data_IF_366888707681
#
_entry.id   IF_366888707681
#
_cell.length_a   1.000
_cell.length_b   1.000
_cell.length_c   1.000
_cell.angle_alpha   90.00
_cell.angle_beta   90.00
_cell.angle_gamma   90.00
#
_symmetry.space_group_name_H-M   'P 1'
#
loop_
_entity.id
_entity.type
_entity.pdbx_description
1 polymer ?
#
# COMPACT_ATOMS: atom_id res chain seq x y z
N UNK A 1 -11.80 26.80 -9.81
CA UNK A 1 -12.09 25.81 -9.44
C UNK A 1 -13.72 25.73 -9.96
N UNK A 2 -14.17 24.70 -10.68
CA UNK A 2 -15.36 24.88 -11.63
C UNK A 2 -16.51 24.16 -10.62
N UNK A 3 -17.43 24.23 -11.37
CA UNK A 3 -18.99 23.93 -10.00
C UNK A 3 -19.20 22.20 -10.50
N UNK A 4 -19.02 21.88 -11.92
CA UNK A 4 -18.82 20.52 -11.99
C UNK A 4 -18.13 19.47 -10.85
N UNK A 5 -17.32 19.74 -10.03
CA UNK A 5 -16.68 19.16 -9.42
C UNK A 5 -17.54 18.85 -8.54
N UNK A 6 -18.32 19.27 -7.85
CA UNK A 6 -19.17 19.10 -6.82
C UNK A 6 -20.23 18.01 -7.16
N UNK A 7 -20.12 17.59 -8.08
CA UNK A 7 -21.39 16.27 -8.24
C UNK A 7 -20.33 14.83 -8.81
N UNK A 8 -18.80 14.82 -8.85
CA UNK A 8 -17.96 14.15 -8.77
C UNK A 8 -18.44 13.03 -7.42
N UNK A 9 -17.88 11.80 -7.63
CA UNK A 9 -18.18 10.56 -6.19
C UNK A 9 -16.25 11.27 -5.86
N UNK A 10 -16.10 11.36 -4.38
CA UNK A 10 -15.13 11.83 -4.13
C UNK A 10 -13.75 10.91 -4.60
N UNK A 11 -12.73 11.16 -4.91
CA UNK A 11 -11.64 10.14 -5.46
C UNK A 11 -11.17 9.61 -4.44
N UNK A 12 -11.09 8.22 -4.83
CA UNK A 12 -11.06 6.87 -4.15
C UNK A 12 -9.64 6.23 -4.29
N UNK A 13 -8.69 5.83 -3.10
CA UNK A 13 -7.81 5.07 -3.58
C UNK A 13 -7.49 3.90 -4.02
N UNK A 14 -7.45 3.40 -4.65
CA UNK A 14 -7.05 2.80 -5.42
C UNK A 14 -5.63 1.79 -5.99
N UNK A 15 -5.46 0.59 -5.97
CA UNK A 15 -4.86 -0.62 -6.08
C UNK A 15 -4.19 -0.50 -7.13
N UNK A 16 -3.41 -0.47 -7.50
CA UNK A 16 -3.02 -0.77 -9.55
C UNK A 16 -2.06 -1.69 -9.30
N UNK A 17 -1.74 -3.45 -9.68
CA UNK A 17 -0.88 -4.07 -10.09
C UNK A 17 -0.03 -3.62 -11.60
N UNK A 18 0.93 -3.40 -10.92
CA UNK A 18 1.97 -3.01 -12.20
C UNK A 18 2.17 -3.90 -13.22
N UNK A 19 2.33 -5.34 -12.93
CA UNK A 19 2.54 -5.70 -14.12
C UNK A 19 1.36 -6.15 -14.79
N UNK A 20 -0.11 -6.51 -14.16
CA UNK A 20 -1.16 -6.91 -15.08
C UNK A 20 -2.25 -5.55 -15.53
N UNK A 21 -1.98 -4.80 -14.66
CA UNK A 21 -2.52 -2.99 -15.09
C UNK A 21 -3.72 -3.53 -14.04
N UNK A 22 -4.71 -4.29 -13.68
CA UNK A 22 -5.53 -4.82 -13.28
C UNK A 22 -5.83 -3.89 -11.63
N UNK A 23 -6.80 -2.73 -11.79
CA UNK A 23 -7.04 -1.47 -10.85
C UNK A 23 -8.08 -1.77 -9.87
N UNK A 24 -7.95 -2.04 -8.52
CA UNK A 24 -9.00 -2.13 -7.46
C UNK A 24 -9.41 -1.27 -6.88
N UNK A 25 -10.10 -0.41 -6.95
CA UNK A 25 -10.77 0.58 -6.40
C UNK A 25 -11.21 0.41 -4.43
N UNK A 26 -10.81 1.27 -3.66
CA UNK A 26 -11.25 0.69 -2.79
C UNK A 26 -12.92 0.79 -2.34
N UNK A 27 -13.41 0.75 -1.20
CA UNK A 27 -14.84 0.73 -1.02
C UNK A 27 -15.10 2.06 -0.40
N UNK A 28 -14.27 2.26 0.65
CA UNK A 28 -13.80 3.36 1.77
C UNK A 28 -12.55 3.66 1.69
N UNK A 29 -11.95 5.08 1.59
CA UNK A 29 -11.09 5.20 2.24
C UNK A 29 -10.48 4.88 3.17
N UNK A 30 -9.41 4.84 3.43
CA UNK A 30 -8.55 4.68 4.66
C UNK A 30 -8.79 5.61 5.35
N UNK A 31 -8.85 6.03 6.77
CA UNK A 31 -9.19 6.78 7.80
C UNK A 31 -8.07 7.20 8.47
N UNK A 32 -6.47 6.56 8.39
CA UNK A 32 -5.51 6.91 9.05
C UNK A 32 -4.65 6.51 8.17
N UNK A 33 -3.20 6.70 7.83
CA UNK A 33 -2.44 6.64 7.09
C UNK A 33 -1.24 6.57 8.08
N UNK A 34 -0.33 5.67 8.28
CA UNK A 34 0.91 5.94 8.71
C UNK A 34 1.88 5.46 7.77
N UNK A 35 3.01 6.63 8.13
CA UNK A 35 4.12 6.59 7.11
C UNK A 35 5.05 6.48 7.98
N UNK A 36 6.43 5.55 7.83
CA UNK A 36 7.23 5.16 8.26
C UNK A 36 8.79 5.32 7.38
N UNK A 37 9.68 6.54 7.37
CA UNK A 37 11.17 6.29 7.57
C UNK A 37 11.78 6.25 8.21
N UNK A 38 12.76 5.18 7.93
CA UNK A 38 13.42 4.79 9.23
C UNK A 38 15.27 5.37 8.76
N UNK A 39 16.05 6.19 9.02
CA UNK A 39 17.97 6.59 9.11
C UNK A 39 18.32 5.52 9.32
N UNK A 40 19.05 4.72 8.77
CA UNK A 40 20.39 4.51 9.48
C UNK A 40 21.80 4.53 9.50
N UNK A 41 22.15 4.79 10.84
CA UNK A 41 23.78 5.30 11.06
C UNK A 41 24.47 4.63 11.90
N UNK A 42 25.56 4.03 11.17
CA UNK A 42 26.56 3.73 11.91
C UNK A 42 27.49 4.28 12.92
N UNK A 43 27.79 4.01 14.24
CA UNK A 43 28.28 5.09 15.82
C UNK A 43 29.70 4.24 15.63
N UNK A 44 30.63 5.49 15.34
CA UNK A 44 32.25 5.31 14.79
C UNK A 44 32.85 5.56 16.94
N UNK A 45 33.27 4.39 17.33
CA UNK A 45 33.77 5.73 18.90
C UNK A 45 35.05 5.12 18.29
N UNK A 46 35.73 6.20 18.40
CA UNK A 46 37.29 6.99 18.09
C UNK A 46 37.79 7.51 19.43
N UNK A 47 38.94 6.66 19.71
CA UNK A 47 39.20 7.31 21.24
C UNK A 47 39.69 8.69 21.31
N UNK A 48 39.62 9.40 22.37
CA UNK A 48 40.04 11.17 22.20
C UNK A 48 38.91 11.66 21.87
N UNK A 49 37.94 11.33 20.91
CA UNK A 49 36.20 12.18 21.33
C UNK A 49 35.70 11.96 22.29
N UNK A 50 35.25 13.09 22.18
CA UNK A 50 33.58 12.77 23.76
C UNK A 50 32.77 12.43 22.86
N UNK A 51 32.65 12.35 21.81
CA UNK A 51 31.33 11.81 20.98
C UNK A 51 31.55 10.81 19.82
N UNK A 52 30.78 9.82 19.86
CA UNK A 52 30.45 9.25 18.63
C UNK A 52 30.37 9.56 17.42
N UNK A 53 30.98 9.25 16.14
CA UNK A 53 31.38 9.63 14.91
C UNK A 53 29.51 8.98 14.50
N UNK A 54 29.37 9.67 13.65
CA UNK A 54 27.63 9.57 12.87
C UNK A 54 27.98 9.22 11.14
N UNK A 55 28.09 7.85 10.76
CA UNK A 55 28.84 7.47 9.35
C UNK A 55 26.96 7.48 9.13
N UNK A 56 26.65 7.59 8.01
CA UNK A 56 25.44 7.42 7.15
C UNK A 56 25.67 5.97 6.73
N UNK A 57 24.60 4.97 6.67
CA UNK A 57 24.62 4.02 6.03
C UNK A 57 23.83 4.01 5.23
N UNK A 58 22.44 4.75 5.24
CA UNK A 58 21.20 4.79 4.39
C UNK A 58 20.25 4.74 5.02
N UNK A 59 18.75 5.28 4.34
CA UNK A 59 17.56 5.29 4.57
C UNK A 59 16.96 4.01 4.25
N UNK A 60 15.69 3.36 4.88
CA UNK A 60 15.58 2.29 4.90
C UNK A 60 14.30 2.46 3.58
N UNK A 61 13.75 1.81 3.43
CA UNK A 61 12.51 1.63 2.43
C UNK A 61 11.27 2.47 3.53
N UNK A 62 10.56 3.26 2.99
CA UNK A 62 9.34 3.90 3.08
C UNK A 62 8.51 2.57 3.44
N UNK A 63 7.93 2.50 4.72
CA UNK A 63 6.74 1.47 5.02
C UNK A 63 5.67 2.31 5.18
N UNK A 64 4.44 1.89 4.52
CA UNK A 64 3.09 2.39 4.67
C UNK A 64 2.42 1.33 5.56
N UNK A 65 2.35 1.58 7.32
CA UNK A 65 1.95 0.30 7.98
C UNK A 65 0.49 0.46 8.49
N UNK A 66 -0.03 -0.57 8.53
CA UNK A 66 -1.21 -0.29 8.80
C UNK A 66 -2.43 0.12 8.49
N UNK A 67 -2.28 -0.04 7.14
CA UNK A 67 -3.38 0.46 6.09
C UNK A 67 -5.02 -0.63 6.34
N UNK A 68 -6.06 0.34 6.61
CA UNK A 68 -6.84 -0.33 7.13
C UNK A 68 -8.10 -0.15 5.81
N UNK A 69 -8.28 -1.62 5.48
CA UNK A 69 -9.48 -1.32 4.53
C UNK A 69 -10.42 -1.91 4.99
N UNK A 70 -11.97 -1.20 5.05
CA UNK A 70 -12.80 -1.90 5.55
C UNK A 70 -13.63 -2.18 4.64
N UNK A 71 -14.30 -3.31 4.17
CA UNK A 71 -15.41 -4.38 3.06
C UNK A 71 -16.79 -4.71 3.86
N UNK A 72 -17.48 -4.04 3.16
CA UNK A 72 -19.08 -4.39 3.23
C UNK A 72 -20.14 -4.94 2.77
N UNK A 73 -20.42 -6.33 1.92
CA UNK A 73 -21.00 -6.69 0.86
C UNK A 73 -22.47 -5.83 1.48
N UNK A 74 -22.98 -5.43 2.04
CA UNK A 74 -23.90 -4.29 1.90
C UNK A 74 -24.24 -3.14 1.42
N UNK A 75 -23.04 -2.53 1.53
CA UNK A 75 -22.64 -1.11 1.14
C UNK A 75 -22.55 -1.58 -0.35
N UNK A 76 -21.53 -2.66 -0.35
CA UNK A 76 -21.05 -2.64 -1.97
C UNK A 76 -22.31 -2.77 -2.85
N UNK A 77 -23.54 -3.67 -2.66
CA UNK A 77 -24.51 -4.08 -3.25
C UNK A 77 -25.40 -3.00 -3.39
N UNK A 78 -25.32 -1.79 -2.60
CA UNK A 78 -26.41 -0.33 -2.46
C UNK A 78 -25.56 0.50 -3.71
N UNK A 79 -24.19 0.41 -4.23
CA UNK A 79 -23.78 1.59 -4.72
C UNK A 79 -23.60 1.34 -6.24
N UNK A 80 -24.22 0.02 -6.66
CA UNK A 80 -24.10 0.25 -7.94
C UNK A 80 -23.30 -0.58 -8.47
N UNK A 81 -22.07 -0.91 -7.71
CA UNK A 81 -20.91 -1.03 -8.30
C UNK A 81 -20.63 -2.39 -7.53
N UNK A 82 -20.34 -3.19 -8.74
CA UNK A 82 -20.28 -4.70 -8.55
C UNK A 82 -19.16 -5.00 -7.96
N UNK A 83 -18.46 -4.64 -6.97
CA UNK A 83 -17.37 -4.61 -6.14
C UNK A 83 -17.28 -5.87 -5.41
N UNK A 84 -17.19 -6.78 -5.64
CA UNK A 84 -17.33 -8.24 -4.68
C UNK A 84 -16.38 -8.58 -3.56
N UNK A 85 -16.18 -8.03 -2.61
CA UNK A 85 -15.69 -7.86 -1.69
C UNK A 85 -14.56 -9.24 -1.50
N UNK A 86 -15.11 -10.17 -2.04
CA UNK A 86 -14.18 -10.77 -2.29
C UNK A 86 -12.99 -10.95 -3.52
N UNK A 87 -13.07 -10.57 -4.10
CA UNK A 87 -12.30 -10.07 -5.72
C UNK A 87 -11.53 -9.06 -4.67
N UNK A 88 -11.57 -8.31 -4.21
CA UNK A 88 -10.55 -7.42 -3.47
C UNK A 88 -10.02 -8.06 -2.25
N UNK A 89 -10.58 -8.97 -1.84
CA UNK A 89 -9.29 -10.13 -0.49
C UNK A 89 -8.56 -11.08 -2.11
N UNK A 90 -9.28 -11.38 -2.90
CA UNK A 90 -8.10 -12.50 -3.93
C UNK A 90 -6.94 -11.66 -4.67
N UNK A 91 -7.54 -10.18 -5.12
CA UNK A 91 -6.49 -9.23 -5.32
C UNK A 91 -5.53 -9.10 -4.32
N UNK A 92 -5.52 -8.82 -3.33
CA UNK A 92 -4.61 -8.77 -1.81
C UNK A 92 -3.88 -9.70 -1.69
N UNK A 93 -4.26 -10.78 -2.22
CA UNK A 93 -3.62 -12.39 -1.48
C UNK A 93 -2.61 -12.64 -2.77
N UNK A 94 -3.26 -12.36 -3.89
CA UNK A 94 -2.70 -12.28 -5.37
C UNK A 94 -0.96 -11.54 -4.97
N UNK A 95 -1.31 -10.49 -4.80
CA UNK A 95 0.07 -9.36 -4.58
C UNK A 95 1.41 -10.21 -3.18
N UNK A 96 0.38 -11.54 -2.60
CA UNK A 96 1.52 -11.60 -1.60
C UNK A 96 2.27 -13.29 -2.28
N UNK A 97 2.35 -13.05 -3.34
CA UNK A 97 2.47 -15.00 -4.10
C UNK A 97 3.06 -14.02 -5.71
N UNK A 98 4.23 -15.00 -6.01
CA UNK A 98 4.81 -14.44 -7.31
C UNK A 98 3.40 -15.06 -8.66
N UNK A 99 3.66 -14.36 -10.17
CA UNK A 99 2.75 -14.79 -10.90
C UNK A 99 3.35 -15.74 -11.47
N UNK A 100 2.03 -16.68 -12.06
CA UNK A 100 2.19 -17.45 -13.12
C UNK A 100 3.69 -17.46 -13.92
N UNK A 101 4.34 -18.45 -14.31
CA UNK A 101 5.15 -18.16 -16.02
C UNK A 101 6.43 -17.70 -15.58
N UNK A 102 6.96 -17.74 -14.58
CA UNK A 102 8.58 -17.44 -13.40
C UNK A 102 9.18 -18.37 -13.51
N UNK A 103 9.94 -18.50 -14.49
CA UNK A 103 11.49 -19.97 -14.60
C UNK A 103 12.52 -18.44 -13.75
N UNK A 104 13.31 -19.05 -12.81
CA UNK A 104 14.17 -18.26 -11.72
C UNK A 104 13.58 -17.18 -10.59
N UNK A 105 14.85 -17.42 -9.47
CA UNK A 105 14.36 -17.30 -8.32
C UNK A 105 14.44 -15.75 -8.47
N UNK A 106 15.12 -15.13 -9.36
CA UNK A 106 14.62 -13.68 -9.41
C UNK A 106 13.29 -13.26 -10.55
N UNK A 107 12.73 -14.07 -11.51
CA UNK A 107 11.27 -13.93 -11.45
C UNK A 107 10.30 -14.28 -10.60
N UNK A 108 10.49 -14.82 -9.47
CA UNK A 108 9.77 -15.16 -8.02
C UNK A 108 9.38 -13.93 -7.54
N UNK A 109 9.93 -13.31 -7.76
CA UNK A 109 9.05 -11.80 -6.48
C UNK A 109 7.54 -11.91 -6.93
N UNK A 110 7.26 -10.99 -5.59
CA UNK A 110 5.05 -10.92 -5.48
C UNK A 110 5.58 -9.66 -6.67
N UNK A 111 4.47 -9.23 -7.14
CA UNK A 111 3.95 -8.48 -8.18
C UNK A 111 4.35 -6.88 -7.38
N UNK A 112 4.56 -5.85 -7.98
CA UNK A 112 4.09 -4.81 -7.78
C UNK A 112 2.98 -4.07 -7.67
N UNK A 113 2.41 -3.13 -6.68
CA UNK A 113 1.57 -2.29 -6.43
C UNK A 113 1.75 -1.10 -6.45
N UNK A 114 1.25 -0.48 -7.29
CA UNK A 114 1.20 1.24 -7.32
C UNK A 114 -0.36 1.54 -6.66
N UNK A 115 -0.07 2.13 -5.24
CA UNK A 115 -1.28 2.58 -4.39
C UNK A 115 -1.23 3.71 -4.74
N UNK A 116 -2.64 4.47 -5.51
CA UNK A 116 -2.88 5.81 -5.80
C UNK A 116 -3.98 6.26 -5.22
N UNK A 117 -4.00 7.57 -4.23
CA UNK A 117 -4.76 8.03 -3.23
C UNK A 117 -4.55 9.35 -3.98
N UNK A 118 -5.54 10.13 -4.50
CA UNK A 118 -5.89 11.29 -5.11
C UNK A 118 -5.48 12.35 -3.91
N UNK A 119 -4.21 13.74 -3.96
CA UNK A 119 -3.68 14.46 -3.24
C UNK A 119 -3.70 13.91 -1.90
N UNK A 120 -3.39 12.80 -1.76
CA UNK A 120 -2.64 12.30 -0.63
C UNK A 120 -1.47 11.81 -0.72
N UNK A 121 -1.30 10.34 -1.39
CA UNK A 121 -0.08 10.01 -2.05
C UNK A 121 -0.01 9.02 -3.51
N UNK A 122 1.03 8.71 -4.09
CA UNK A 122 1.12 7.96 -5.07
C UNK A 122 2.69 7.40 -5.24
N UNK A 123 2.72 6.33 -4.56
CA UNK A 123 3.49 5.20 -4.31
C UNK A 123 3.83 3.79 -5.02
N UNK A 124 4.69 3.70 -5.68
CA UNK A 124 5.05 2.11 -6.44
C UNK A 124 5.63 1.16 -4.80
N UNK A 125 4.88 0.14 -4.63
CA UNK A 125 4.93 -0.65 -3.20
C UNK A 125 5.08 -2.07 -3.25
N UNK A 126 5.19 -3.30 -2.25
CA UNK A 126 5.01 -4.14 -3.00
C UNK A 126 4.26 -4.48 -1.03
N UNK A 127 3.85 -5.67 -1.26
CA UNK A 127 3.17 -5.95 -0.23
C UNK A 127 3.81 -6.52 0.67
N UNK A 128 3.96 -6.26 1.83
CA UNK A 128 5.18 -6.47 2.85
C UNK A 128 4.12 -7.36 3.73
N UNK A 129 2.80 -7.00 3.89
CA UNK A 129 1.96 -8.03 5.26
C UNK A 129 0.90 -7.63 4.89
N UNK A 130 -0.57 -8.56 4.66
CA UNK A 130 -1.75 -8.38 5.18
C UNK A 130 -2.37 -9.57 6.08
N UNK A 131 -3.38 -8.88 6.92
CA UNK A 131 -4.16 -9.29 7.88
C UNK A 131 -5.82 -9.18 7.91
N UNK A 132 -6.20 -10.36 7.64
CA UNK A 132 -7.96 -10.34 7.10
C UNK A 132 -8.53 -10.76 8.20
N UNK A 133 -9.14 -9.64 8.79
CA UNK A 133 -10.08 -10.50 10.54
C UNK A 133 -11.48 -9.77 9.88
N UNK A 134 -12.12 -10.82 9.34
CA UNK A 134 -13.82 -11.26 9.45
C UNK A 134 -14.50 -10.69 10.60
N UNK A 135 -15.56 -10.17 10.55
CA UNK A 135 -16.74 -9.58 11.69
C UNK A 135 -17.82 -10.19 11.27
N UNK A 136 -18.19 -10.17 10.33
CA UNK A 136 -19.80 -10.66 10.50
C UNK A 136 -19.60 -12.21 8.77
N UNK A 137 -20.54 -13.03 9.72
CA UNK A 137 -20.45 -14.25 8.71
C UNK A 137 -22.30 -14.43 8.89
N UNK A 138 -22.64 -14.43 7.24
CA UNK A 138 -23.83 -15.04 7.25
C UNK A 138 -24.12 -16.16 7.60
N UNK A 139 -25.22 -16.77 7.73
CA UNK A 139 -25.48 -17.86 8.15
C UNK A 139 -25.41 -19.38 7.69
N UNK A 140 -25.16 -19.28 5.70
CA UNK A 140 -24.21 -19.74 4.69
C UNK A 140 -23.26 -19.55 4.61
N UNK A 141 -22.67 -19.38 5.65
CA UNK A 141 -21.05 -19.30 5.59
C UNK A 141 -20.52 -17.93 4.68
N UNK A 142 -21.08 -17.28 4.15
CA UNK A 142 -20.91 -15.59 3.05
C UNK A 142 -20.45 -14.81 4.41
N UNK A 143 -19.08 -14.20 3.81
CA UNK A 143 -18.72 -13.22 4.59
C UNK A 143 -19.19 -11.63 3.71
N UNK A 144 -19.83 -11.22 5.23
CA UNK A 144 -20.79 -9.46 4.52
C UNK A 144 -20.01 -8.98 4.99
N UNK A 145 -18.99 -8.95 6.39
CA UNK A 145 -18.16 -7.96 6.23
C UNK A 145 -16.67 -8.76 7.28
N UNK A 146 -15.39 -7.54 6.69
CA UNK A 146 -14.31 -7.91 6.71
C UNK A 146 -13.22 -6.44 6.89
N UNK A 147 -12.15 -6.50 7.56
CA UNK A 147 -11.23 -5.71 7.79
C UNK A 147 -9.67 -6.15 6.87
N UNK A 148 -9.30 -5.80 5.95
CA UNK A 148 -8.16 -5.93 5.40
C UNK A 148 -7.10 -4.85 5.90
N UNK A 149 -5.93 -5.01 6.46
CA UNK A 149 -4.64 -4.55 7.18
C UNK A 149 -3.72 -5.02 6.27
N UNK A 150 -3.03 -4.05 5.91
CA UNK A 150 -2.01 -3.99 4.33
C UNK A 150 -0.58 -3.13 5.16
N UNK A 151 0.38 -3.67 5.11
CA UNK A 151 1.81 -3.38 5.34
C UNK A 151 2.38 -2.68 3.64
N UNK A 152 2.48 -1.78 3.18
CA UNK A 152 3.27 -1.94 2.17
C UNK A 152 4.79 -1.59 2.30
N UNK A 153 5.37 -1.72 1.77
CA UNK A 153 7.20 -1.44 1.45
C UNK A 153 7.33 -0.74 0.60
N UNK A 154 7.75 0.38 -0.17
CA UNK A 154 8.26 0.83 -1.26
C UNK A 154 9.64 0.64 -1.93
N UNK A 155 9.13 0.31 -2.95
CA UNK A 155 10.52 0.17 -4.19
C UNK A 155 11.13 1.43 -5.11
N UNK A 156 12.36 1.90 -4.38
CA UNK A 156 12.96 2.85 -5.23
C UNK A 156 13.81 1.46 -6.31
N UNK A 157 13.59 2.08 -7.67
CA UNK A 157 14.87 0.95 -8.64
C UNK A 157 15.55 2.31 -8.84
N UNK A 158 15.71 3.44 -8.20
CA UNK A 158 16.83 4.58 -7.97
C UNK A 158 17.24 5.37 -7.63
N UNK A 159 18.65 5.62 -6.89
CA UNK A 159 19.31 6.57 -6.59
C UNK A 159 18.24 7.57 -6.13
N UNK A 160 18.00 8.12 -4.99
CA UNK A 160 16.77 9.01 -4.75
C UNK A 160 17.36 10.04 -4.37
N UNK A 161 17.78 11.55 -3.91
CA UNK A 161 18.80 12.76 -3.36
C UNK A 161 17.21 13.26 -2.55
N UNK A 162 18.07 14.31 -1.65
CA UNK A 162 17.07 14.85 -0.92
C UNK A 162 16.47 15.63 -1.74
N UNK A 163 16.62 16.60 -2.55
CA UNK A 163 16.41 17.49 -3.17
C UNK A 163 15.15 16.92 -4.27
N UNK A 164 15.43 15.79 -4.75
CA UNK A 164 14.59 15.08 -5.54
C UNK A 164 12.98 15.02 -4.45
N UNK A 165 13.67 14.09 -3.45
CA UNK A 165 12.52 13.70 -1.80
C UNK A 165 11.28 15.03 -1.80
N UNK A 166 12.03 16.66 -1.78
CA UNK A 166 11.49 17.40 -1.50
C UNK A 166 11.02 17.79 -2.31
N UNK A 167 10.83 17.67 -3.51
CA UNK A 167 10.12 18.35 -4.93
C UNK A 167 8.54 17.13 -5.12
N UNK A 168 8.62 15.93 -4.23
CA UNK A 168 7.58 15.12 -4.32
C UNK A 168 6.08 15.40 -3.68
N UNK A 169 5.00 15.94 -4.82
CA UNK A 169 4.27 16.13 -4.27
C UNK A 169 3.02 15.29 -4.38
N UNK A 170 2.45 15.40 -3.25
CA UNK A 170 1.21 14.10 -3.03
C UNK A 170 0.17 14.38 -4.20
#
# INVERSE_FOLDING_TARGET
MSFAAGLARPPRCVLVNVLTGEAMECLFNPTQLTEKCQVNWNRLTVPGLSHQVLQFQGTSNRQLSGVEFYLDAFFATQQADTSNIMAFRAFLRALTVPPAGTEGVLATAPPRVLVLWPGVLTVECVVASVEFQYRQLAVDGRVLVYTATVTFEEVLDTRVTSEQLRQEVP
#
